data_IF_364942328163
#
_entry.id   IF_364942328163
#
_cell.length_a   1.000
_cell.length_b   1.000
_cell.length_c   1.000
_cell.angle_alpha   90.00
_cell.angle_beta   90.00
_cell.angle_gamma   90.00
#
_symmetry.space_group_name_H-M   'P 1'
#
loop_
_entity.id
_entity.type
_entity.pdbx_description
1 polymer ?
#
# COMPACT_ATOMS: atom_id res chain seq x y z
N UNK A 1 -8.53 -8.27 -9.99
CA UNK A 1 -8.83 -9.61 -10.38
C UNK A 1 -8.90 -9.82 -8.68
N UNK A 2 -8.13 -9.27 -7.72
CA UNK A 2 -7.85 -9.84 -6.30
C UNK A 2 -9.58 -9.75 -5.19
N UNK A 3 -10.22 -8.56 -5.86
CA UNK A 3 -11.31 -8.48 -5.45
C UNK A 3 -12.16 -10.34 -5.10
N UNK A 4 -12.26 -10.40 -6.58
CA UNK A 4 -13.13 -11.52 -6.92
C UNK A 4 -12.61 -12.79 -6.29
N UNK A 5 -11.44 -12.90 -5.62
CA UNK A 5 -10.76 -14.09 -5.09
C UNK A 5 -11.48 -13.77 -3.70
N UNK A 6 -11.39 -12.98 -3.27
CA UNK A 6 -11.76 -12.68 -1.23
C UNK A 6 -13.56 -12.65 -1.36
N UNK A 7 -14.24 -12.19 -2.06
CA UNK A 7 -15.79 -12.35 -2.44
C UNK A 7 -16.25 -13.65 -2.62
N UNK A 8 -15.20 -14.79 -3.39
CA UNK A 8 -15.33 -15.75 -3.34
C UNK A 8 -15.19 -16.52 -1.89
N UNK A 9 -14.14 -15.96 -1.20
CA UNK A 9 -13.35 -17.13 -0.27
C UNK A 9 -14.43 -16.51 0.89
N UNK A 10 -15.42 -15.22 0.75
CA UNK A 10 -16.09 -14.98 1.72
C UNK A 10 -17.95 -15.51 1.46
N UNK A 11 -17.45 -15.75 -0.02
CA UNK A 11 -18.97 -16.25 0.17
C UNK A 11 -20.15 -14.94 -0.52
N UNK A 12 -19.40 -14.00 -0.59
CA UNK A 12 -20.05 -12.31 -0.87
C UNK A 12 -20.51 -12.37 -2.67
N UNK A 13 -21.50 -12.45 -2.65
CA UNK A 13 -22.25 -11.92 -4.01
C UNK A 13 -22.26 -10.62 -3.86
N UNK A 14 -21.29 -10.17 -5.11
CA UNK A 14 -21.54 -8.22 -4.82
C UNK A 14 -21.07 -8.19 -6.75
N UNK A 15 -21.55 -6.97 -7.14
CA UNK A 15 -21.20 -6.35 -8.27
C UNK A 15 -19.99 -5.59 -7.88
N UNK A 16 -19.02 -6.02 -9.08
CA UNK A 16 -17.88 -5.69 -9.10
C UNK A 16 -17.79 -4.96 -10.43
N UNK A 17 -17.15 -3.54 -9.91
CA UNK A 17 -16.63 -2.78 -11.15
C UNK A 17 -15.02 -2.00 -11.26
N UNK A 18 -14.47 -2.49 -12.14
CA UNK A 18 -13.00 -2.22 -12.47
C UNK A 18 -12.62 -0.78 -12.83
N UNK A 19 -11.72 -0.36 -12.56
CA UNK A 19 -11.93 0.97 -13.11
C UNK A 19 -10.29 1.34 -13.68
N UNK A 20 -9.63 2.00 -14.30
CA UNK A 20 -8.54 2.03 -14.82
C UNK A 20 -7.50 2.77 -13.98
N UNK A 21 -7.76 3.72 -12.88
CA UNK A 21 -7.02 4.08 -12.09
C UNK A 21 -7.96 4.08 -10.32
N UNK A 22 -6.59 4.13 -9.02
CA UNK A 22 -6.94 4.21 -7.78
C UNK A 22 -8.38 5.83 -7.34
N UNK A 23 -7.64 6.59 -8.26
CA UNK A 23 -8.50 7.85 -8.12
C UNK A 23 -9.88 8.19 -8.33
N UNK A 24 -10.10 7.22 -9.51
CA UNK A 24 -11.31 6.72 -10.33
C UNK A 24 -12.28 5.92 -9.21
N UNK A 25 -11.80 4.90 -8.58
CA UNK A 25 -12.24 4.13 -7.41
C UNK A 25 -12.68 5.10 -6.39
N UNK A 26 -11.94 5.93 -5.93
CA UNK A 26 -12.63 6.77 -4.54
C UNK A 26 -13.08 7.50 -5.04
N UNK A 27 -13.13 8.18 -5.98
CA UNK A 27 -14.17 8.98 -6.87
C UNK A 27 -15.69 8.94 -6.97
N UNK A 28 -15.73 7.30 -7.29
CA UNK A 28 -16.73 6.88 -7.17
C UNK A 28 -17.26 6.21 -5.68
N UNK A 29 -16.77 6.01 -4.99
CA UNK A 29 -17.01 5.69 -3.48
C UNK A 29 -17.54 7.18 -2.97
N UNK A 30 -16.68 8.18 -2.97
CA UNK A 30 -16.88 9.58 -2.66
C UNK A 30 -18.88 10.19 -3.34
N UNK A 31 -18.60 9.80 -4.60
CA UNK A 31 -20.00 9.93 -5.23
C UNK A 31 -20.94 9.22 -4.95
N UNK A 32 -21.03 8.29 -4.08
CA UNK A 32 -22.07 7.15 -3.95
C UNK A 32 -22.36 6.37 -5.03
N UNK A 33 -21.44 6.23 -6.33
CA UNK A 33 -21.77 5.29 -7.37
C UNK A 33 -21.08 3.73 -6.95
N UNK A 34 -20.10 3.62 -6.28
CA UNK A 34 -19.85 2.24 -5.31
C UNK A 34 -19.99 2.25 -3.53
N UNK A 35 -20.31 1.63 -2.61
CA UNK A 35 -20.26 1.53 -1.58
C UNK A 35 -18.96 1.51 -0.92
N UNK A 36 -18.18 0.80 -1.50
CA UNK A 36 -16.75 0.77 -0.90
C UNK A 36 -15.98 -0.13 -2.23
N UNK A 37 -14.78 0.71 -1.85
CA UNK A 37 -13.36 -0.01 -2.77
C UNK A 37 -12.38 0.22 -2.25
N UNK A 38 -10.96 -1.25 -2.55
CA UNK A 38 -10.20 -1.74 -2.42
C UNK A 38 -8.68 -1.12 -2.91
N UNK A 39 -7.94 -0.63 -1.68
CA UNK A 39 -6.67 -0.09 -2.51
C UNK A 39 -5.40 -0.47 -1.36
N UNK A 40 -4.17 0.41 -1.66
CA UNK A 40 -3.19 -0.30 -0.68
C UNK A 40 -3.17 1.11 0.77
N UNK A 41 -2.67 0.49 1.83
CA UNK A 41 -2.72 1.10 2.67
C UNK A 41 -1.70 2.63 2.74
N UNK A 42 -1.13 2.37 1.84
CA UNK A 42 -0.32 3.71 1.52
C UNK A 42 -0.91 4.74 1.15
N UNK A 43 -1.96 4.29 0.31
CA UNK A 43 -3.22 5.55 -0.36
C UNK A 43 -4.68 5.80 0.28
N UNK A 44 -4.95 5.18 1.54
CA UNK A 44 -5.73 5.18 2.28
C UNK A 44 -5.57 6.87 2.85
N UNK A 45 -4.47 7.30 3.68
CA UNK A 45 -4.50 8.57 4.63
C UNK A 45 -4.59 9.59 3.60
N UNK A 46 -3.67 9.86 2.13
CA UNK A 46 -4.20 10.78 1.38
C UNK A 46 -5.56 10.59 0.63
N UNK A 47 -6.16 10.03 0.72
CA UNK A 47 -7.60 9.97 0.08
C UNK A 47 -8.78 10.14 0.89
N UNK A 48 -8.92 9.97 2.59
CA UNK A 48 -9.69 10.63 3.60
C UNK A 48 -9.52 11.86 4.03
N UNK A 49 -7.72 11.96 3.43
CA UNK A 49 -7.83 13.33 4.06
C UNK A 49 -8.62 14.49 2.40
N UNK A 50 -8.35 13.92 1.56
CA UNK A 50 -9.63 14.74 0.65
C UNK A 50 -10.64 14.70 0.23
N UNK A 51 -10.88 13.57 0.91
CA UNK A 51 -12.46 13.70 0.65
C UNK A 51 -13.10 12.93 1.76
N UNK A 52 -13.66 14.13 2.38
CA UNK A 52 -14.79 14.05 3.82
C UNK A 52 -15.46 12.90 4.15
N UNK A 53 -16.40 12.61 3.28
CA UNK A 53 -17.33 11.56 2.94
C UNK A 53 -16.84 10.21 2.68
N UNK A 54 -14.95 10.25 2.63
CA UNK A 54 -14.68 8.62 2.30
C UNK A 54 -14.07 8.31 3.92
N UNK A 55 -14.32 7.16 4.59
CA UNK A 55 -13.54 6.63 5.74
C UNK A 55 -12.96 5.75 5.51
N UNK A 56 -11.42 5.43 6.10
CA UNK A 56 -10.65 4.18 6.47
C UNK A 56 -11.32 3.20 7.09
N UNK A 57 -11.71 2.13 6.02
CA UNK A 57 -12.20 0.85 6.41
C UNK A 57 -11.56 -0.14 7.24
N UNK A 58 -11.72 -1.50 7.59
CA UNK A 58 -10.34 -1.81 8.48
C UNK A 58 -9.12 -2.62 7.93
N UNK A 59 -8.45 -2.56 8.25
CA UNK A 59 -6.90 -2.87 7.35
C UNK A 59 -7.46 -4.56 7.46
N UNK A 60 -7.01 -5.46 6.21
CA UNK A 60 -7.66 -5.92 6.22
C UNK A 60 -6.34 -7.02 5.05
N UNK A 61 -5.60 -7.75 5.38
CA UNK A 61 -4.27 -8.28 5.38
C UNK A 61 -4.64 -9.74 4.08
N UNK A 62 -5.36 -9.07 3.41
CA UNK A 62 -5.73 -10.15 2.00
C UNK A 62 -4.59 -10.39 0.77
N UNK A 63 -3.32 -9.53 1.55
CA UNK A 63 -2.57 -9.21 0.66
C UNK A 63 -1.11 -8.59 0.63
N UNK A 64 0.28 -8.92 0.49
CA UNK A 64 1.33 -8.14 0.79
C UNK A 64 1.41 -7.94 -0.52
N UNK A 65 2.12 -6.76 -0.96
CA UNK A 65 2.47 -5.94 -2.06
C UNK A 65 4.47 -5.79 -1.28
N UNK A 66 4.61 -6.37 -2.18
CA UNK A 66 6.62 -6.13 -1.77
C UNK A 66 6.95 -5.05 -2.86
N UNK A 67 7.37 -3.65 -2.26
CA UNK A 67 7.79 -2.47 -3.46
C UNK A 67 9.32 -2.40 -3.13
N UNK A 68 10.26 -2.30 -4.02
CA UNK A 68 11.33 -2.41 -4.22
C UNK A 68 11.73 -1.12 -5.07
N UNK A 69 13.30 -0.41 -4.60
CA UNK A 69 13.82 0.66 -5.41
C UNK A 69 14.60 -0.11 -6.30
N UNK A 70 14.76 0.43 -7.51
CA UNK A 70 14.98 -0.01 -8.55
C UNK A 70 16.48 0.75 -9.22
N UNK A 71 16.89 0.00 -9.86
CA UNK A 71 18.30 0.97 -10.61
C UNK A 71 18.98 0.46 -11.88
N UNK A 72 20.00 0.88 -12.50
CA UNK A 72 20.29 -0.06 -13.46
C UNK A 72 20.81 -0.93 -13.40
N UNK A 73 20.22 -2.08 -14.22
CA UNK A 73 21.37 -3.28 -14.56
C UNK A 73 22.55 -3.18 -14.27
N UNK A 74 22.87 -4.31 -13.76
CA UNK A 74 24.79 -4.30 -13.88
C UNK A 74 25.67 -4.02 -13.14
N UNK A 75 24.86 -2.29 -12.19
CA UNK A 75 25.48 -1.42 -11.55
C UNK A 75 25.58 -1.81 -9.71
N UNK A 76 26.41 -3.15 -9.67
CA UNK A 76 26.55 -3.47 -8.11
C UNK A 76 27.12 -2.21 -7.57
N UNK A 77 27.80 -1.35 -7.61
CA UNK A 77 27.91 0.15 -6.52
C UNK A 77 26.85 0.39 -6.30
N UNK A 78 26.09 0.92 -7.25
CA UNK A 78 24.27 1.48 -7.14
C UNK A 78 24.04 0.82 -6.15
N UNK A 79 23.91 -0.86 -6.95
CA UNK A 79 22.78 -1.75 -6.22
C UNK A 79 23.15 -1.68 -4.19
N UNK A 80 24.85 -1.55 -3.96
CA UNK A 80 24.94 -1.72 -2.44
C UNK A 80 25.12 -0.52 -2.48
N UNK A 81 24.87 0.98 -2.59
CA UNK A 81 24.52 2.09 -2.04
C UNK A 81 22.91 2.19 -1.41
N UNK A 82 22.31 1.23 -2.65
CA UNK A 82 20.67 1.76 -2.23
C UNK A 82 20.29 1.02 -1.25
N UNK A 83 20.85 -0.12 -0.95
CA UNK A 83 20.77 -1.34 0.21
C UNK A 83 21.41 -0.64 1.21
N UNK A 84 22.43 -0.34 1.12
CA UNK A 84 23.10 0.56 2.60
C UNK A 84 22.09 1.85 3.24
N UNK A 85 21.62 2.82 2.10
CA UNK A 85 20.42 3.71 2.51
C UNK A 85 19.51 3.20 3.08
N UNK A 86 18.69 1.97 2.41
CA UNK A 86 17.80 1.57 2.78
C UNK A 86 17.08 1.21 4.28
N UNK A 87 18.66 0.35 4.26
CA UNK A 87 19.27 0.10 5.86
C UNK A 87 19.37 1.10 6.78
N UNK A 88 19.75 2.06 6.58
CA UNK A 88 20.14 3.06 7.06
C UNK A 88 19.05 4.16 7.66
N UNK A 89 17.63 4.37 6.70
CA UNK A 89 16.27 4.53 7.08
C UNK A 89 16.07 4.08 8.11
N UNK A 90 16.35 2.72 7.63
CA UNK A 90 15.31 1.76 9.04
C UNK A 90 16.03 2.27 10.33
N UNK A 91 17.10 1.84 10.39
CA UNK A 91 18.11 1.90 11.74
C UNK A 91 17.70 3.38 12.23
N UNK A 92 18.05 4.16 11.64
CA UNK A 92 17.54 5.59 12.55
C UNK A 92 16.51 6.17 12.87
N UNK A 93 15.66 5.18 12.52
CA UNK A 93 13.95 5.34 12.74
C UNK A 93 13.64 6.04 11.53
N UNK A 94 13.94 7.01 10.62
CA UNK A 94 13.21 7.79 9.51
C UNK A 94 12.27 6.89 9.16
N UNK A 95 12.63 5.43 8.92
CA UNK A 95 11.80 5.11 8.03
C UNK A 95 10.60 5.24 8.51
N UNK A 96 10.39 4.62 10.24
CA UNK A 96 9.05 5.03 11.02
C UNK A 96 8.81 6.27 11.36
N UNK A 97 9.08 7.19 11.01
CA UNK A 97 9.02 8.96 11.24
C UNK A 97 7.99 9.10 9.89
N UNK A 98 8.90 8.86 8.49
CA UNK A 98 8.22 9.12 7.38
C UNK A 98 6.73 8.26 6.97
N UNK A 99 7.18 7.01 7.48
CA UNK A 99 5.49 6.40 7.51
C UNK A 99 4.35 6.68 8.40
N UNK A 100 4.94 6.84 9.70
CA UNK A 100 3.52 7.94 10.44
C UNK A 100 3.30 9.35 9.66
N UNK A 101 4.12 9.92 9.33
CA UNK A 101 4.40 10.98 8.56
C UNK A 101 2.43 10.89 7.21
N UNK A 102 3.44 10.28 6.46
CA UNK A 102 2.49 9.86 5.27
C UNK A 102 1.64 8.86 4.93
N UNK A 103 1.52 7.90 5.91
CA UNK A 103 1.26 6.39 5.97
C UNK A 103 -0.25 6.28 6.93
N UNK A 104 0.90 6.75 8.03
CA UNK A 104 -0.20 6.97 9.47
C UNK A 104 -0.25 5.60 10.39
N UNK A 105 0.17 5.54 11.79
CA UNK A 105 0.13 4.06 11.74
C UNK A 105 1.65 3.68 12.16
N UNK A 106 2.22 2.66 12.77
CA UNK A 106 3.24 1.93 12.77
C UNK A 106 3.46 1.06 11.27
N UNK A 107 4.72 1.95 10.95
CA UNK A 107 5.34 0.90 9.54
C UNK A 107 5.56 -0.52 9.75
N UNK A 108 5.59 -1.00 8.87
CA UNK A 108 5.30 -2.31 8.90
C UNK A 108 7.25 -3.22 8.91
N UNK A 109 7.76 -4.11 9.73
CA UNK A 109 9.04 -4.48 9.36
C UNK A 109 9.36 -4.75 8.15
N UNK A 110 10.28 -4.31 8.02
CA UNK A 110 10.80 -4.17 6.36
C UNK A 110 12.04 -5.40 6.38
N UNK A 111 12.07 -6.63 7.30
CA UNK A 111 12.70 -7.56 7.48
C UNK A 111 12.13 -8.64 7.05
N UNK A 112 12.60 -9.56 5.75
CA UNK A 112 12.37 -11.24 5.34
C UNK A 112 13.28 -11.66 5.91
N UNK A 113 12.71 -12.48 6.88
CA UNK A 113 13.25 -13.58 7.26
C UNK A 113 14.05 -14.48 6.48
N UNK A 114 15.33 -14.72 6.94
CA UNK A 114 16.00 -15.62 5.92
C UNK A 114 17.28 -14.53 4.73
N UNK A 115 16.93 -13.12 4.43
CA UNK A 115 17.22 -12.22 3.35
C UNK A 115 18.17 -11.42 4.85
N UNK A 116 19.68 -11.70 4.75
CA UNK A 116 20.57 -10.70 5.46
C UNK A 116 21.04 -9.60 4.35
N UNK A 117 20.78 -8.43 4.89
CA UNK A 117 21.06 -6.96 4.60
C UNK A 117 22.52 -6.57 5.24
#
# INVERSE_FOLDING_TARGET
QEWLKIAEELGIEGNYQGYQSENEVFLAVAQGKADAGITTNTTVLPITQKFDSVIAGPRMPWGTDYTSVVGPRMDVTWLNYLNLFVTQQVRSGRYQELWGKYVGGKAPELRIPGVYY
#
